data_IF_841057644804
#
_entry.id   IF_841057644804
#
_cell.length_a   1.000
_cell.length_b   1.000
_cell.length_c   1.000
_cell.angle_alpha   90.00
_cell.angle_beta   90.00
_cell.angle_gamma   90.00
#
_symmetry.space_group_name_H-M   'P 1'
#
loop_
_entity.id
_entity.type
_entity.pdbx_description
1 polymer ?
#
# COMPACT_ATOMS: atom_id res chain seq x y z
N UNK A 1 -1.74 17.53 -0.25
CA UNK A 1 -1.16 16.50 -0.90
C UNK A 1 0.28 16.34 -0.54
N UNK A 2 0.25 14.75 -0.56
CA UNK A 2 1.07 13.87 -0.12
C UNK A 2 2.56 14.60 -1.17
N UNK A 3 3.54 14.40 -0.34
CA UNK A 3 4.78 14.30 -1.14
C UNK A 3 5.01 12.53 -1.49
N UNK A 4 5.05 12.67 -2.46
CA UNK A 4 5.66 10.90 -3.02
C UNK A 4 6.88 10.60 -3.95
N UNK A 5 7.74 9.72 -3.89
CA UNK A 5 8.59 8.75 -4.68
C UNK A 5 7.62 7.69 -5.56
N UNK A 6 8.19 7.82 -6.76
CA UNK A 6 7.63 7.02 -7.59
C UNK A 6 8.80 5.78 -8.18
N UNK A 7 8.83 4.69 -8.24
CA UNK A 7 9.71 3.68 -8.86
C UNK A 7 8.67 3.23 -10.41
N UNK A 8 9.75 3.65 -11.64
CA UNK A 8 8.45 3.33 -12.66
C UNK A 8 8.57 2.02 -13.21
N UNK A 9 8.14 1.46 -14.43
CA UNK A 9 8.11 -0.12 -14.52
C UNK A 9 9.83 -0.15 -15.53
N UNK A 10 10.36 -1.04 -14.67
CA UNK A 10 11.94 -1.27 -15.38
C UNK A 10 11.98 -1.22 -16.99
N UNK A 11 10.76 -2.50 -17.69
CA UNK A 11 10.70 -2.25 -19.30
C UNK A 11 10.37 -1.01 -19.74
N UNK A 12 9.93 0.47 -18.82
CA UNK A 12 10.16 1.31 -19.48
C UNK A 12 8.54 1.50 -20.32
N UNK A 13 7.85 0.65 -20.43
CA UNK A 13 6.50 0.67 -20.44
C UNK A 13 5.33 0.87 -19.70
N UNK A 14 4.15 1.53 -20.58
CA UNK A 14 3.19 1.69 -19.88
C UNK A 14 2.81 0.96 -18.43
N UNK A 15 2.73 1.11 -17.19
CA UNK A 15 2.29 0.56 -15.84
C UNK A 15 1.00 -0.85 -16.74
N UNK A 16 1.11 -1.49 -16.20
CA UNK A 16 -0.40 -2.74 -15.92
C UNK A 16 -0.74 -2.51 -14.53
N UNK A 17 -0.34 -2.77 -13.56
CA UNK A 17 -0.55 -2.75 -12.21
C UNK A 17 -0.11 -1.66 -11.70
N UNK A 18 -0.77 -1.01 -10.45
CA UNK A 18 -0.33 0.10 -9.93
C UNK A 18 -0.18 -0.62 -8.24
N UNK A 19 0.99 -0.58 -7.88
CA UNK A 19 1.39 -0.48 -6.09
C UNK A 19 1.31 0.41 -5.13
N UNK A 20 0.72 0.70 -4.49
CA UNK A 20 0.69 1.86 -3.42
C UNK A 20 1.36 1.56 -2.13
N UNK A 21 2.64 1.64 -1.39
CA UNK A 21 3.24 1.32 -0.36
C UNK A 21 3.73 2.06 0.58
N UNK A 22 3.25 2.08 1.45
CA UNK A 22 2.77 2.95 2.82
C UNK A 22 4.23 2.22 3.58
N UNK A 23 5.34 3.40 4.20
CA UNK A 23 6.48 3.18 5.07
C UNK A 23 6.46 2.86 6.16
N UNK A 24 7.21 2.62 6.83
CA UNK A 24 7.11 2.16 8.21
C UNK A 24 7.77 3.55 9.56
N UNK A 25 6.76 3.95 10.55
CA UNK A 25 6.90 4.54 11.27
C UNK A 25 8.84 4.76 11.18
N UNK A 26 9.00 6.26 11.08
CA UNK A 26 10.34 6.70 11.23
C UNK A 26 11.43 6.35 9.42
N UNK A 27 10.39 6.55 8.67
CA UNK A 27 10.82 5.86 7.33
C UNK A 27 9.72 7.07 6.64
N UNK A 28 10.53 7.04 5.01
CA UNK A 28 9.84 7.90 3.77
C UNK A 28 9.93 7.05 2.66
N UNK A 29 8.93 7.72 1.91
CA UNK A 29 8.68 7.37 0.39
C UNK A 29 9.74 7.20 -0.28
N UNK A 30 10.33 7.97 -0.26
CA UNK A 30 11.92 7.50 -1.30
C UNK A 30 12.84 6.63 -0.65
N UNK A 31 13.10 5.74 0.63
CA UNK A 31 13.66 5.14 1.25
C UNK A 31 12.59 3.78 0.54
N UNK A 32 11.47 3.81 0.33
CA UNK A 32 10.61 2.43 0.05
C UNK A 32 11.00 2.19 -1.32
N UNK A 33 10.62 3.91 -1.88
CA UNK A 33 10.68 3.50 -3.63
C UNK A 33 12.29 2.94 -4.19
N UNK A 34 13.54 3.20 -3.34
CA UNK A 34 14.39 3.17 -3.75
C UNK A 34 14.75 1.26 -2.96
N UNK A 35 14.21 1.03 -1.90
CA UNK A 35 14.53 -0.16 -1.75
C UNK A 35 13.45 -1.48 -1.90
N UNK A 36 12.06 -0.99 -1.65
CA UNK A 36 11.33 -2.24 -2.66
C UNK A 36 10.91 -2.24 -4.17
N UNK A 37 11.31 -0.57 -4.83
CA UNK A 37 11.15 -0.91 -6.21
C UNK A 37 12.67 -1.76 -6.97
N UNK A 38 13.63 -1.71 -6.27
CA UNK A 38 14.89 -2.01 -6.36
C UNK A 38 14.88 -3.88 -6.23
N UNK A 39 14.02 -3.89 -5.49
CA UNK A 39 13.64 -5.50 -4.83
C UNK A 39 12.27 -6.44 -5.97
N UNK A 40 11.65 -5.25 -6.33
CA UNK A 40 10.31 -5.75 -7.01
C UNK A 40 10.78 -5.67 -8.89
N UNK A 41 11.60 -5.08 -9.15
CA UNK A 41 12.44 -5.02 -10.07
C UNK A 41 12.12 -5.92 -11.03
N UNK A 42 12.85 -7.10 -10.33
CA UNK A 42 13.24 -8.46 -10.91
C UNK A 42 11.61 -9.31 -11.16
N UNK A 43 10.72 -9.07 -10.82
CA UNK A 43 9.99 -9.97 -10.21
C UNK A 43 9.05 -9.34 -11.10
N UNK A 44 8.53 -7.71 -11.23
CA UNK A 44 7.15 -7.30 -11.44
C UNK A 44 7.66 -6.70 -12.71
N UNK A 45 7.83 -6.96 -13.63
CA UNK A 45 8.44 -5.98 -15.26
C UNK A 45 7.10 -4.00 -15.44
N UNK A 46 6.06 -4.98 -14.81
CA UNK A 46 5.01 -3.71 -15.48
C UNK A 46 4.26 -3.30 -14.43
N UNK A 47 4.57 -3.23 -13.33
CA UNK A 47 4.43 -2.47 -12.40
C UNK A 47 5.00 -0.98 -12.22
N UNK A 48 4.08 -0.33 -11.80
CA UNK A 48 4.34 1.18 -11.06
C UNK A 48 4.39 0.84 -9.36
N UNK A 49 5.37 1.66 -8.70
CA UNK A 49 5.62 1.95 -7.62
C UNK A 49 5.72 3.02 -7.07
N UNK A 50 4.10 3.41 -6.10
CA UNK A 50 3.98 4.81 -5.46
C UNK A 50 4.61 4.59 -3.98
N UNK A 51 5.11 5.36 -3.73
CA UNK A 51 5.52 5.33 -2.02
C UNK A 51 5.61 6.68 -1.69
N UNK A 52 4.30 6.95 -1.17
CA UNK A 52 3.80 8.81 -0.39
C UNK A 52 4.78 8.91 1.43
N UNK A 53 4.70 9.86 1.33
CA UNK A 53 5.49 10.05 2.76
C UNK A 53 4.33 10.47 3.85
N UNK A 54 4.48 9.90 5.38
CA UNK A 54 3.24 10.27 6.43
C UNK A 54 3.11 11.70 6.41
N UNK A 55 2.50 11.76 6.71
CA UNK A 55 1.73 13.75 7.54
C UNK A 55 2.70 14.10 7.99
N UNK A 56 2.99 13.10 8.91
CA UNK A 56 3.86 13.81 10.43
C UNK A 56 5.42 13.40 9.94
N UNK A 57 6.43 14.83 10.27
CA UNK A 57 7.44 14.84 10.45
C UNK A 57 8.31 14.53 11.49
N UNK A 58 9.21 13.78 11.67
CA UNK A 58 10.11 13.49 12.84
C UNK A 58 11.42 14.29 13.18
N UNK A 59 11.59 14.28 11.72
CA UNK A 59 13.05 15.18 11.30
C UNK A 59 13.94 15.02 10.27
N UNK A 60 14.39 15.58 10.15
CA UNK A 60 15.85 15.17 9.05
C UNK A 60 16.86 15.23 9.54
N UNK A 61 18.02 13.77 9.21
CA UNK A 61 19.14 13.96 9.28
C UNK A 61 20.46 14.57 8.90
N UNK A 62 21.39 14.91 9.27
CA UNK A 62 22.98 15.24 8.59
C UNK A 62 22.93 15.55 7.08
N UNK A 63 22.35 14.13 6.86
CA UNK A 63 22.70 13.53 5.05
C UNK A 63 21.46 14.28 4.81
N UNK A 64 20.45 14.93 5.27
CA UNK A 64 18.81 15.78 4.49
C UNK A 64 18.19 14.53 4.35
N UNK A 65 17.79 13.50 4.88
CA UNK A 65 17.20 12.20 4.86
C UNK A 65 15.52 12.98 6.06
N UNK A 66 14.86 12.92 5.29
CA UNK A 66 13.56 13.06 6.47
C UNK A 66 12.62 12.03 6.84
N UNK A 67 12.37 11.90 8.17
CA UNK A 67 11.95 10.92 8.45
C UNK A 67 10.12 11.28 8.82
N UNK A 68 9.07 10.12 8.47
CA UNK A 68 8.20 10.74 8.72
C UNK A 68 7.18 9.40 9.43
N UNK A 69 5.62 9.99 9.78
CA UNK A 69 4.60 8.63 10.62
C UNK A 69 3.28 9.10 9.77
N UNK A 70 2.87 8.04 9.72
CA UNK A 70 1.37 8.17 9.58
C UNK A 70 0.17 8.65 10.47
N UNK A 71 0.61 8.11 11.89
CA UNK A 71 0.01 8.97 12.29
C UNK A 71 0.77 8.16 13.97
N UNK A 72 0.36 9.21 14.99
CA UNK A 72 0.78 9.72 16.19
C UNK A 72 0.93 8.53 17.20
N UNK A 73 2.23 7.91 17.52
CA UNK A 73 2.57 6.65 18.25
C UNK A 73 3.31 7.28 19.55
N UNK A 74 3.60 8.44 19.64
CA UNK A 74 4.94 9.02 20.33
C UNK A 74 4.49 8.48 21.56
N UNK A 75 2.81 8.79 22.22
CA UNK A 75 2.88 8.29 23.82
C UNK A 75 2.45 6.84 23.75
N UNK A 76 2.94 6.35 23.07
CA UNK A 76 2.45 4.61 23.27
C UNK A 76 3.55 3.77 22.69
N UNK A 77 4.86 4.53 22.53
CA UNK A 77 6.19 3.34 22.10
C UNK A 77 6.50 2.19 23.30
N UNK A 78 6.45 2.95 24.42
CA UNK A 78 6.98 2.10 25.40
C UNK A 78 5.68 1.36 25.98
N UNK A 79 4.27 1.90 25.73
CA UNK A 79 3.32 0.90 26.02
C UNK A 79 2.33 1.21 25.06
N UNK A 80 2.57 0.10 24.03
CA UNK A 80 1.28 0.23 22.88
C UNK A 80 -0.35 0.22 23.58
N UNK A 81 -1.07 0.78 22.95
CA UNK A 81 -2.44 0.57 23.64
C UNK A 81 -3.65 0.93 22.42
N UNK A 82 -3.67 -0.07 21.77
CA UNK A 82 -4.92 0.10 20.80
C UNK A 82 -5.94 0.65 20.76
N UNK A 83 -6.41 1.39 21.47
CA UNK A 83 -7.65 2.20 22.10
C UNK A 83 -7.41 3.33 21.45
N UNK A 84 -5.72 3.66 21.86
CA UNK A 84 -5.41 5.38 21.60
C UNK A 84 -4.81 4.93 20.22
N UNK A 85 -4.47 4.28 19.57
CA UNK A 85 -3.61 4.22 18.65
C UNK A 85 -4.93 4.40 16.95
N UNK A 86 -6.13 3.00 17.40
CA UNK A 86 -6.92 2.75 16.11
C UNK A 86 -7.49 3.70 15.62
N UNK A 87 -7.72 4.83 16.25
CA UNK A 87 -8.82 6.06 16.31
C UNK A 87 -7.80 7.02 15.23
N UNK A 88 -6.86 7.10 15.31
CA UNK A 88 -5.91 8.10 14.79
C UNK A 88 -4.80 7.30 13.71
N UNK A 89 -4.89 6.12 13.53
CA UNK A 89 -5.01 4.68 12.08
C UNK A 89 -6.14 5.16 11.27
N UNK A 90 -7.10 5.34 11.63
CA UNK A 90 -8.31 5.20 11.24
C UNK A 90 -8.77 6.41 10.37
N UNK A 91 -8.24 7.44 11.17
CA UNK A 91 -8.24 9.14 10.47
C UNK A 91 -7.21 9.19 9.43
N UNK A 92 -5.87 8.95 9.26
CA UNK A 92 -4.80 8.75 8.90
C UNK A 92 -5.23 7.81 7.42
N UNK A 93 -6.39 7.09 7.43
CA UNK A 93 -6.33 6.44 6.51
C UNK A 93 -7.50 6.58 5.42
N UNK A 94 -8.72 7.19 6.23
CA UNK A 94 -9.31 7.83 5.44
C UNK A 94 -8.75 9.31 4.64
N UNK A 95 -7.79 9.71 5.02
CA UNK A 95 -6.80 10.29 4.39
C UNK A 95 -6.01 10.46 2.90
N UNK A 96 -5.30 8.80 3.94
CA UNK A 96 -4.53 8.22 2.33
C UNK A 96 -5.56 7.67 1.32
N UNK A 97 -6.97 6.99 1.17
CA UNK A 97 -7.57 6.36 0.57
C UNK A 97 -7.99 8.25 -0.25
N UNK A 98 -8.02 9.24 0.08
CA UNK A 98 -7.90 10.06 -0.79
C UNK A 98 -6.78 10.53 -1.99
N UNK A 99 -5.77 10.35 -1.20
CA UNK A 99 -4.55 10.25 -2.48
C UNK A 99 -4.71 8.55 -3.07
N UNK A 100 -4.88 7.66 -2.45
CA UNK A 100 -5.21 6.25 -3.53
C UNK A 100 -5.94 6.68 -4.90
N UNK A 101 -7.25 7.50 -4.71
CA UNK A 101 -8.44 8.05 -5.51
C UNK A 101 -7.42 8.63 -6.38
N UNK A 102 -6.38 9.55 -6.39
CA UNK A 102 -6.13 10.75 -6.47
C UNK A 102 -4.99 9.46 -7.87
N UNK A 103 -4.34 8.82 -7.14
CA UNK A 103 -3.09 7.91 -7.58
C UNK A 103 -4.22 7.33 -9.34
N UNK A 104 -5.12 6.56 -9.03
CA UNK A 104 -6.16 5.84 -9.66
C UNK A 104 -6.03 6.06 -10.90
N UNK A 105 -6.88 8.11 -10.48
CA UNK A 105 -7.35 8.43 -11.38
C UNK A 105 -6.35 9.32 -12.59
N UNK A 106 -4.76 9.37 -11.79
CA UNK A 106 -4.06 9.93 -12.44
C UNK A 106 -3.14 8.69 -13.36
N UNK A 107 -3.45 7.23 -13.10
CA UNK A 107 -2.69 6.08 -14.03
C UNK A 107 -4.00 5.84 -15.01
N UNK A 108 -5.07 6.11 -14.92
CA UNK A 108 -5.96 5.69 -15.60
C UNK A 108 -6.20 4.15 -15.21
N UNK A 109 -5.82 3.42 -14.03
CA UNK A 109 -6.53 2.06 -14.21
C UNK A 109 -7.30 1.91 -13.15
N UNK A 110 -7.96 0.39 -13.63
CA UNK A 110 -9.42 0.04 -12.65
C UNK A 110 -8.74 -0.51 -10.97
N UNK A 111 -9.47 -0.77 -9.93
CA UNK A 111 -9.14 -0.78 -9.15
C UNK A 111 -8.30 -2.23 -9.02
N UNK A 112 -8.94 -3.18 -9.74
CA UNK A 112 -8.43 -4.57 -9.56
C UNK A 112 -7.15 -5.05 -10.55
N UNK A 113 -6.34 -3.35 -10.57
CA UNK A 113 -5.18 -3.49 -10.82
C UNK A 113 -4.23 -2.25 -9.69
N UNK A 114 -5.04 -2.32 -8.83
CA UNK A 114 -4.59 -1.75 -7.53
C UNK A 114 -3.96 -2.53 -6.35
N UNK A 115 -3.07 -2.40 -6.11
CA UNK A 115 -2.33 -3.23 -4.79
C UNK A 115 -2.01 -1.97 -3.84
N UNK A 116 -2.59 -2.06 -2.60
CA UNK A 116 -2.30 -1.36 -1.68
C UNK A 116 -1.48 -2.43 -0.62
N UNK A 117 -0.31 -1.78 -0.17
CA UNK A 117 1.05 -2.54 0.69
C UNK A 117 1.35 -1.67 1.54
N UNK A 118 2.08 -2.47 2.48
CA UNK A 118 2.75 -1.58 3.69
C UNK A 118 3.44 -2.29 4.69
N UNK A 119 4.42 -1.66 5.09
CA UNK A 119 5.51 -2.08 6.04
C UNK A 119 5.19 -1.58 7.80
N UNK A 120 4.81 -2.17 8.46
CA UNK A 120 4.72 -2.06 9.92
C UNK A 120 3.90 -1.12 10.00
N UNK A 121 3.71 0.09 10.56
CA UNK A 121 2.92 1.27 10.61
C UNK A 121 2.11 1.46 9.35
N UNK A 122 3.16 1.16 7.81
CA UNK A 122 2.16 1.21 6.82
C UNK A 122 1.51 0.19 6.51
N UNK A 123 1.93 -1.08 7.01
CA UNK A 123 0.81 -2.50 6.58
C UNK A 123 -0.36 -2.12 7.85
N UNK A 124 -0.37 -1.33 8.44
CA UNK A 124 -1.77 -0.98 8.95
C UNK A 124 -2.61 0.10 8.43
N UNK A 125 -1.77 0.81 7.86
CA UNK A 125 -2.42 1.65 6.79
C UNK A 125 -3.22 1.81 5.40
N UNK A 126 -2.06 0.07 5.28
CA UNK A 126 -2.93 -0.69 3.61
C UNK A 126 -4.13 -1.15 4.23
N UNK A 127 -3.69 -1.94 5.34
CA UNK A 127 -5.40 -2.42 5.89
C UNK A 127 -6.88 -1.92 6.33
N UNK A 128 -6.17 -0.42 7.14
CA UNK A 128 -7.35 0.89 7.09
C UNK A 128 -7.91 0.82 5.84
N UNK A 129 -6.83 1.60 5.16
CA UNK A 129 -6.90 2.35 3.97
C UNK A 129 -7.88 1.52 2.68
N UNK A 130 -7.40 -0.07 2.22
CA UNK A 130 -7.87 -0.72 1.94
C UNK A 130 -9.22 -1.30 1.99
N UNK A 131 -9.15 -1.51 3.24
CA UNK A 131 -10.71 -2.60 3.45
C UNK A 131 -11.64 -1.54 3.89
N UNK A 132 -11.36 0.06 3.99
CA UNK A 132 -12.83 0.88 4.12
C UNK A 132 -13.10 1.49 2.69
N UNK A 133 -12.16 1.09 1.95
CA UNK A 133 -12.37 1.36 0.88
C UNK A 133 -13.98 0.99 -0.09
N UNK A 134 -14.70 1.71 -0.45
CA UNK A 134 -16.09 0.99 -1.53
C UNK A 134 -15.84 0.66 -2.53
N UNK A 135 -14.62 0.83 -3.19
CA UNK A 135 -13.88 0.45 -4.85
C UNK A 135 -13.40 -0.81 -4.07
N UNK A 136 -12.96 -2.13 -4.51
CA UNK A 136 -12.34 -3.44 -4.14
C UNK A 136 -11.51 -3.03 -4.98
N UNK A 137 -10.01 -3.14 -4.46
CA UNK A 137 -8.85 -3.25 -5.28
C UNK A 137 -8.30 -4.84 -5.04
N UNK A 138 -7.54 -5.19 -5.92
CA UNK A 138 -6.93 -6.07 -6.49
C UNK A 138 -6.53 -6.91 -4.99
N UNK A 139 -5.98 -5.98 -4.51
CA UNK A 139 -5.00 -7.02 -3.12
C UNK A 139 -4.89 -5.91 -2.06
N UNK A 140 -4.33 -6.32 -0.57
CA UNK A 140 -4.21 -5.50 0.42
C UNK A 140 -2.90 -6.38 1.08
N UNK A 141 -1.94 -6.10 1.36
CA UNK A 141 -0.84 -6.59 1.55
C UNK A 141 -0.25 -5.96 2.53
N UNK A 142 0.44 -6.57 3.81
CA UNK A 142 1.34 -6.02 5.31
C UNK A 142 2.42 -6.95 5.15
N UNK A 143 3.12 -6.20 5.39
CA UNK A 143 4.47 -6.67 5.84
C UNK A 143 4.78 -6.23 7.25
N UNK A 144 5.26 -7.12 7.86
CA UNK A 144 4.99 -7.15 9.47
C UNK A 144 4.16 -5.98 10.30
N UNK A 145 3.18 -6.56 10.08
CA UNK A 145 1.84 -5.28 10.15
C UNK A 145 0.95 -5.91 10.23
N UNK A 146 -0.45 -5.54 10.46
CA UNK A 146 -1.64 -6.02 10.00
C UNK A 146 -2.71 -4.80 10.50
N UNK A 147 -4.00 -5.10 10.47
CA UNK A 147 -5.11 -4.79 11.30
C UNK A 147 -4.85 -4.61 13.19
N UNK A 148 -5.34 -3.57 13.17
CA UNK A 148 -5.52 -3.31 14.90
C UNK A 148 -6.54 -4.27 14.84
N UNK A 149 -6.66 -4.94 16.68
CA UNK A 149 -8.08 -5.23 17.16
C UNK A 149 -9.43 -4.75 16.96
N UNK A 150 -9.23 -3.03 16.85
CA UNK A 150 -9.92 -2.16 16.81
C UNK A 150 -10.68 -1.72 14.92
N UNK A 151 -10.25 -2.71 13.80
CA UNK A 151 -10.57 -2.46 12.80
C UNK A 151 -12.31 -2.76 12.66
N UNK A 152 -13.26 -2.24 12.85
CA UNK A 152 -14.22 -2.55 12.60
C UNK A 152 -15.10 -2.44 11.51
N UNK A 153 -15.79 -3.75 11.06
CA UNK A 153 -16.91 -3.48 9.82
C UNK A 153 -16.16 -3.35 8.44
N UNK A 154 -15.45 -3.90 7.78
CA UNK A 154 -14.58 -3.89 6.66
C UNK A 154 -15.85 -2.90 5.49
N UNK A 155 -15.45 -2.36 4.51
CA UNK A 155 -16.60 -1.91 3.47
C UNK A 155 -16.39 -2.91 2.48
N UNK A 156 -15.52 -3.17 2.05
CA UNK A 156 -14.72 -4.05 0.85
C UNK A 156 -14.56 -5.28 1.37
N UNK A 157 -13.98 -6.51 0.11
CA UNK A 157 -13.37 -7.75 1.11
C UNK A 157 -12.45 -8.44 -0.33
N UNK A 158 -11.62 -6.98 -0.54
CA UNK A 158 -10.38 -7.76 -1.40
C UNK A 158 -9.61 -9.13 -0.54
N UNK A 159 -9.03 -9.70 -1.54
CA UNK A 159 -8.01 -10.79 -1.09
C UNK A 159 -6.51 -10.07 -0.31
N UNK A 160 -6.43 -10.92 0.86
CA UNK A 160 -5.10 -10.09 1.95
C UNK A 160 -3.92 -11.13 2.04
N UNK A 161 -2.94 -10.15 1.86
CA UNK A 161 -1.40 -11.05 2.00
C UNK A 161 -0.75 -10.61 3.49
N UNK A 162 -0.58 -11.42 4.18
CA UNK A 162 -0.19 -10.82 5.78
C UNK A 162 1.26 -11.81 5.85
N UNK A 163 2.47 -11.30 5.75
CA UNK A 163 3.91 -11.65 5.52
C UNK A 163 4.40 -10.90 6.81
N UNK A 164 4.95 -11.89 7.74
CA UNK A 164 5.44 -11.24 9.12
C UNK A 164 7.03 -12.09 9.13
N UNK A 165 8.12 -11.92 9.86
CA UNK A 165 9.47 -12.35 10.53
C UNK A 165 8.95 -13.59 11.30
N UNK A 166 9.42 -14.72 11.46
CA UNK A 166 9.80 -15.93 12.46
C UNK A 166 9.88 -15.03 13.35
N UNK A 167 11.12 -14.23 13.74
CA UNK A 167 11.58 -13.83 14.86
C UNK A 167 11.36 -12.29 15.50
N UNK A 168 9.90 -11.98 14.75
CA UNK A 168 9.15 -10.72 15.65
C UNK A 168 8.31 -11.25 16.64
N UNK A 169 8.26 -10.24 18.11
CA UNK A 169 7.93 -10.87 19.21
C UNK A 169 6.80 -9.75 19.68
N UNK A 170 6.73 -8.43 18.90
CA UNK A 170 5.82 -7.23 19.63
C UNK A 170 4.85 -7.79 19.14
N UNK A 171 3.75 -7.37 20.26
CA UNK A 171 2.19 -7.66 20.00
C UNK A 171 1.51 -6.88 19.16
N UNK A 172 2.11 -5.53 18.43
CA UNK A 172 1.44 -4.33 17.64
C UNK A 172 2.35 -3.93 16.24
N UNK A 173 2.65 -5.07 15.71
CA UNK A 173 3.95 -5.15 15.14
C UNK A 173 4.23 -6.48 14.63
N UNK A 174 4.84 -7.05 13.38
CA UNK A 174 5.24 -8.16 13.38
C UNK A 174 4.35 -9.06 13.33
N UNK A 175 4.80 -10.98 13.72
CA UNK A 175 3.81 -12.04 14.02
C UNK A 175 2.89 -12.30 14.63
N UNK A 176 2.89 -11.44 15.62
CA UNK A 176 1.72 -12.00 16.75
C UNK A 176 0.43 -10.68 16.14
N UNK A 177 1.05 -9.66 15.85
CA UNK A 177 -0.18 -8.91 15.34
C UNK A 177 -0.96 -9.72 13.88
N UNK A 178 0.28 -10.06 12.85
CA UNK A 178 -0.49 -10.88 11.82
C UNK A 178 -1.18 -12.21 12.32
N UNK A 179 -1.10 -12.80 13.11
CA UNK A 179 -1.47 -13.51 13.32
C UNK A 179 -3.11 -13.14 13.96
N UNK A 180 -2.78 -11.71 14.54
CA UNK A 180 -4.10 -11.39 15.30
C UNK A 180 -5.32 -11.61 14.66
N UNK A 181 -4.62 -10.04 13.27
CA UNK A 181 -5.23 -9.83 12.18
C UNK A 181 -5.90 -10.47 11.30
N UNK A 182 -5.34 -12.06 10.95
CA UNK A 182 -5.55 -13.02 10.07
C UNK A 182 -6.51 -13.73 10.67
N UNK A 183 -7.07 -13.65 12.31
CA UNK A 183 -7.64 -14.77 12.90
C UNK A 183 -9.21 -13.99 12.69
N UNK A 184 -9.16 -12.81 12.80
CA UNK A 184 -10.30 -11.22 12.60
C UNK A 184 -10.80 -11.48 11.16
N UNK A 185 -10.08 -11.52 10.42
CA UNK A 185 -10.40 -11.46 9.12
C UNK A 185 -11.13 -13.08 8.26
N UNK A 186 -10.04 -13.68 8.71
CA UNK A 186 -10.52 -15.33 8.32
C UNK A 186 -12.14 -15.92 9.16
N UNK A 187 -12.50 -14.88 10.67
CA UNK A 187 -13.94 -15.46 11.29
C UNK A 187 -14.94 -14.25 10.30
N UNK A 188 -14.25 -12.87 9.45
CA UNK A 188 -15.04 -12.57 8.55
C UNK A 188 -15.49 -12.82 7.12
N UNK A 189 -14.91 -14.03 6.67
CA UNK A 189 -14.71 -14.62 5.30
C UNK A 189 -14.00 -14.09 4.41
N UNK A 190 -12.89 -13.71 4.76
CA UNK A 190 -11.93 -13.28 3.97
C UNK A 190 -10.93 -14.14 3.37
N UNK A 191 -10.47 -14.01 2.29
CA UNK A 191 -9.36 -14.53 1.45
C UNK A 191 -8.33 -14.29 1.96
N UNK A 192 -7.60 -15.22 2.99
CA UNK A 192 -6.65 -14.58 3.78
C UNK A 192 -4.96 -15.40 3.38
N UNK A 193 -4.61 -15.12 2.83
CA UNK A 193 -2.70 -15.45 2.48
C UNK A 193 -2.17 -14.96 3.50
N UNK A 194 -1.10 -15.77 4.31
CA UNK A 194 -0.66 -15.60 5.23
C UNK A 194 0.96 -16.49 5.58
N UNK A 195 2.14 -16.03 5.77
CA UNK A 195 3.63 -16.78 5.11
C UNK A 195 4.22 -15.91 6.23
N UNK A 196 4.89 -16.92 7.10
CA UNK A 196 6.02 -16.98 7.92
C UNK A 196 7.06 -16.68 7.26
N UNK A 197 8.14 -16.27 7.46
CA UNK A 197 9.60 -15.67 6.99
C UNK A 197 10.74 -16.19 7.79
N UNK A 198 11.04 -17.02 7.53
CA UNK A 198 12.04 -18.27 8.51
C UNK A 198 12.83 -17.51 8.93
N UNK A 199 13.79 -17.24 10.27
CA UNK A 199 14.73 -16.71 10.43
C UNK A 199 15.03 -14.86 10.59
N UNK A 200 13.92 -14.50 9.80
CA UNK A 200 13.83 -12.91 9.68
C UNK A 200 13.06 -12.24 11.18
N UNK A 201 14.07 -11.10 10.50
CA UNK A 201 13.46 -9.91 12.12
C UNK A 201 12.05 -9.02 11.34
N UNK A 202 12.23 -7.96 12.11
CA UNK A 202 11.13 -6.98 11.92
C UNK A 202 12.17 -6.15 10.46
N UNK A 203 12.22 -6.53 8.93
CA UNK A 203 12.61 -6.36 8.37
C UNK A 203 12.12 -6.52 6.85
N UNK A 204 12.65 -5.28 5.78
CA UNK A 204 12.49 -5.67 4.10
C UNK A 204 13.10 -6.54 3.86
N UNK A 205 12.66 -7.90 3.20
CA UNK A 205 14.07 -8.83 2.67
C UNK A 205 13.16 -8.93 1.47
N UNK A 206 13.98 -9.62 0.31
CA UNK A 206 13.95 -9.75 -0.35
C UNK A 206 13.23 -10.70 -0.86
N UNK A 207 12.85 -12.16 0.03
CA UNK A 207 11.79 -12.84 -0.05
C UNK A 207 10.74 -12.65 0.06
N UNK A 208 10.28 -11.36 1.59
CA UNK A 208 8.80 -10.67 1.27
C UNK A 208 8.50 -10.00 0.09
N UNK A 209 9.58 -9.38 -0.55
CA UNK A 209 8.84 -8.69 -1.84
C UNK A 209 8.49 -9.52 -2.97
N UNK A 210 9.45 -10.23 -3.13
CA UNK A 210 9.05 -11.60 -4.11
C UNK A 210 7.48 -12.22 -3.82
N UNK A 211 7.21 -12.92 -2.49
CA UNK A 211 5.58 -13.06 -2.82
C UNK A 211 4.78 -11.94 -3.13
N UNK A 212 5.05 -10.57 -2.75
CA UNK A 212 4.36 -9.41 -2.87
C UNK A 212 4.05 -9.58 -4.25
N UNK A 213 5.40 -9.47 -5.11
CA UNK A 213 5.51 -9.59 -6.32
C UNK A 213 4.55 -11.01 -7.06
N UNK A 214 4.37 -12.06 -6.72
CA UNK A 214 3.72 -13.00 -6.90
C UNK A 214 2.24 -12.71 -6.86
N UNK A 215 1.98 -12.55 -5.34
CA UNK A 215 0.64 -12.32 -5.20
C UNK A 215 0.10 -11.03 -5.92
N UNK A 216 0.56 -10.09 -6.33
CA UNK A 216 0.68 -9.18 -7.29
C UNK A 216 0.16 -9.47 -8.78
N UNK A 217 0.84 -10.19 -9.05
CA UNK A 217 1.35 -11.02 -10.54
C UNK A 217 -0.37 -11.86 -10.43
N UNK A 218 -0.50 -12.54 -9.63
CA UNK A 218 -1.78 -13.86 -9.38
C UNK A 218 -3.11 -12.65 -9.10
N UNK A 219 -3.18 -11.84 -8.57
CA UNK A 219 -4.63 -10.94 -8.32
C UNK A 219 -4.71 -10.01 -9.18
N UNK A 220 -4.03 -9.55 -10.57
CA UNK A 220 -4.27 -8.95 -11.15
C UNK A 220 -4.66 -9.12 -12.54
N UNK A 221 -5.27 -8.53 -13.27
CA UNK A 221 -5.63 -8.89 -15.02
C UNK A 221 -4.38 -9.03 -15.61
N UNK A 222 -4.32 -10.59 -16.39
CA UNK A 222 -3.28 -10.34 -17.23
C UNK A 222 -3.38 -9.97 -18.57
N UNK A 223 -5.01 -9.29 -19.25
CA UNK A 223 -4.84 -8.58 -20.14
C UNK A 223 -4.15 -7.73 -20.27
N UNK A 224 -3.82 -6.69 -21.72
CA UNK A 224 -3.20 -5.24 -21.50
C UNK A 224 -4.28 -4.65 -21.21
N UNK A 225 -3.60 -3.46 -19.91
CA UNK A 225 -4.90 -2.28 -19.72
C UNK A 225 -5.57 -1.84 -21.15
N UNK A 226 -6.67 -1.35 -21.06
CA UNK A 226 -7.50 -0.77 -22.34
C UNK A 226 -6.58 0.63 -22.64
N UNK A 227 -6.22 0.97 -23.78
CA UNK A 227 -5.36 2.32 -24.10
C UNK A 227 -6.94 3.13 -23.77
N UNK A 228 -5.94 4.63 -23.26
CA UNK A 228 -6.65 5.91 -22.77
C UNK A 228 -7.84 5.93 -24.18
N UNK A 229 -9.07 6.56 -24.03
CA UNK A 229 -9.97 6.74 -24.52
C UNK A 229 -9.27 7.89 -25.55
N UNK A 230 -9.02 7.75 -27.24
CA UNK A 230 -8.69 8.57 -27.95
C UNK A 230 -9.65 9.99 -27.68
N UNK A 231 -8.92 11.07 -26.89
CA UNK A 231 -10.14 11.87 -27.03
C UNK A 231 -10.16 12.26 -28.66
N UNK A 232 -11.76 12.12 -28.64
CA UNK A 232 -12.50 12.22 -29.79
C UNK A 232 -11.78 13.96 -30.26
N UNK A 233 -11.41 14.19 -31.74
CA UNK A 233 -10.70 15.36 -31.94
C UNK A 233 -12.36 15.82 -32.60
N UNK A 234 -12.08 17.15 -30.89
CA UNK A 234 -13.42 18.08 -31.54
C UNK A 234 -12.82 19.20 -32.39
N UNK A 235 -12.99 19.08 -33.61
CA UNK A 235 -12.22 19.79 -34.63
C UNK A 235 -13.50 19.40 -35.56
N UNK A 236 -14.37 18.82 -35.83
CA UNK A 236 -15.48 19.42 -36.68
C UNK A 236 -15.72 20.61 -36.77
N UNK A 237 -15.02 21.26 -38.00
CA UNK A 237 -15.30 22.44 -38.67
C UNK A 237 -16.29 23.56 -38.79
N UNK A 238 -16.82 23.96 -37.80
CA UNK A 238 -17.74 25.09 -37.78
C UNK A 238 -17.78 25.88 -38.83
N UNK A 239 -18.17 25.62 -40.50
CA UNK A 239 -18.45 26.55 -41.48
C UNK A 239 -19.73 27.41 -40.87
N UNK A 240 -18.93 28.96 -40.99
CA UNK A 240 -20.75 29.68 -41.11
C UNK A 240 -21.16 29.65 -42.09
N UNK A 241 -22.65 29.74 -42.39
CA UNK A 241 -23.13 30.25 -43.80
C UNK A 241 -23.13 31.49 -44.09
N UNK A 242 -22.35 31.36 -45.58
CA UNK A 242 -21.68 32.81 -46.27
C UNK A 242 -23.09 33.40 -46.77
N UNK A 243 -23.36 34.57 -46.57
CA UNK A 243 -24.30 35.26 -46.66
C UNK A 243 -23.88 35.85 -48.15
#
# INVERSE_FOLDING_TARGET
MYSESISDPPNGQRAEQVIIFFHGYGSSGESMAQHVGGLLAPHLQTARLYCPDGPIVLGTDSEGKTYHSWFDVSDVLDNPDCDKVAPRAHQAALDAQKYIDDVVRREGISEDRLIIAGFSQGGTMAFYSGLLRTSEVAGVYSLSGGALDRLTQPVSKPPVGLLAGERENQDYSGFPMAQKTRAQLDAQGFRVDCAVLGGQGHEITPEAVKLLAQLTHFLTPKEPRPSAPENGNKNKGFRPPTL
#
